data_IF_992907039914
#
_entry.id   IF_992907039914
#
_cell.length_a   1.000
_cell.length_b   1.000
_cell.length_c   1.000
_cell.angle_alpha   90.00
_cell.angle_beta   90.00
_cell.angle_gamma   90.00
#
_symmetry.space_group_name_H-M   'P 1'
#
loop_
_entity.id
_entity.type
_entity.pdbx_description
1 polymer ?
#
# COMPACT_ATOMS: atom_id res chain seq x y z
N UNK A 1 -0.38 -7.85 -29.17
CA UNK A 1 0.53 -8.39 -27.76
C UNK A 1 0.89 -6.28 -27.95
N UNK A 2 0.58 -6.19 -26.43
CA UNK A 2 0.38 -4.77 -26.40
C UNK A 2 2.04 -4.92 -25.09
N UNK A 3 2.89 -3.63 -25.46
CA UNK A 3 4.18 -3.43 -24.56
C UNK A 3 3.35 -2.39 -23.62
N UNK A 4 2.74 -1.71 -22.46
CA UNK A 4 2.84 -0.93 -21.75
C UNK A 4 3.60 -0.69 -20.60
N UNK A 5 4.27 0.46 -21.00
CA UNK A 5 5.77 1.38 -20.25
C UNK A 5 5.01 2.18 -19.74
N UNK A 6 5.63 1.97 -17.93
CA UNK A 6 4.95 3.21 -16.90
C UNK A 6 6.02 3.49 -16.51
N UNK A 7 6.39 4.36 -15.93
CA UNK A 7 6.80 4.99 -14.85
C UNK A 7 6.49 4.90 -13.22
N UNK A 8 7.01 4.86 -11.88
CA UNK A 8 6.53 4.81 -11.00
C UNK A 8 7.24 5.24 -10.03
N UNK A 9 6.90 6.18 -8.99
CA UNK A 9 7.89 6.48 -7.68
C UNK A 9 7.96 5.74 -6.78
N UNK A 10 9.36 5.57 -6.58
CA UNK A 10 9.39 4.43 -5.74
C UNK A 10 9.79 5.09 -4.28
N UNK A 11 9.28 4.91 -2.96
CA UNK A 11 9.75 5.83 -1.46
C UNK A 11 9.91 4.82 -0.96
N UNK A 12 10.48 5.30 -0.07
CA UNK A 12 11.55 4.82 1.69
C UNK A 12 11.24 5.09 2.90
N UNK A 13 10.60 4.08 3.69
CA UNK A 13 10.70 4.79 5.18
C UNK A 13 11.46 4.19 5.95
N UNK A 14 11.91 4.37 6.89
CA UNK A 14 12.88 3.52 8.13
C UNK A 14 11.25 4.04 9.30
N UNK A 15 10.60 2.84 9.49
CA UNK A 15 9.72 3.14 10.46
C UNK A 15 10.06 3.00 11.99
N UNK A 16 9.27 3.95 12.66
CA UNK A 16 9.88 4.13 14.25
C UNK A 16 8.16 3.43 14.65
N UNK A 17 8.19 2.66 16.11
CA UNK A 17 7.07 2.02 16.51
C UNK A 17 6.40 3.01 17.42
N UNK A 18 6.32 4.22 17.01
CA UNK A 18 5.66 5.40 17.72
C UNK A 18 4.29 5.17 17.05
N UNK A 19 3.31 4.99 17.89
CA UNK A 19 1.75 5.17 17.07
C UNK A 19 1.55 6.26 16.55
N UNK A 20 1.05 6.78 15.37
CA UNK A 20 0.25 8.10 15.24
C UNK A 20 -0.60 8.27 16.36
N UNK A 21 -0.67 9.77 16.20
CA UNK A 21 -2.04 10.08 17.18
C UNK A 21 -3.55 9.91 16.07
N UNK A 22 -4.02 9.15 16.36
CA UNK A 22 -5.93 9.63 16.02
C UNK A 22 -6.51 10.74 16.42
N UNK A 23 -7.14 11.27 15.15
CA UNK A 23 -8.15 12.20 15.43
C UNK A 23 -9.40 11.89 16.35
N UNK A 24 -10.13 11.91 16.99
CA UNK A 24 -11.33 11.93 17.15
C UNK A 24 -12.98 11.61 16.09
N UNK A 25 -13.33 10.34 16.95
CA UNK A 25 -13.91 9.62 15.51
C UNK A 25 -13.46 8.74 15.08
N UNK A 26 -12.17 8.78 14.95
CA UNK A 26 -11.25 7.77 13.68
C UNK A 26 -10.91 7.00 14.87
N UNK A 27 -11.05 5.45 13.76
CA UNK A 27 -10.39 4.52 14.63
C UNK A 27 -9.22 3.56 13.40
N UNK A 28 -8.74 2.82 14.02
CA UNK A 28 -7.51 2.08 13.44
C UNK A 28 -7.43 0.85 13.98
N UNK A 29 -7.46 -0.06 13.11
CA UNK A 29 -7.51 -1.20 13.37
C UNK A 29 -6.74 -2.22 12.32
N UNK A 30 -5.90 -3.14 12.59
CA UNK A 30 -5.97 -4.57 11.38
C UNK A 30 -6.98 -5.04 11.33
N UNK A 31 -7.10 -5.93 9.82
CA UNK A 31 -8.23 -6.28 9.80
C UNK A 31 -7.74 -7.63 8.84
N UNK A 32 -8.67 -8.68 9.25
CA UNK A 32 -8.49 -9.89 8.94
C UNK A 32 -8.74 -10.29 7.35
N UNK A 33 -8.72 -11.13 6.51
CA UNK A 33 -9.36 -11.34 4.95
C UNK A 33 -11.22 -11.28 5.36
N UNK A 34 -11.58 -11.56 6.20
CA UNK A 34 -13.04 -11.34 6.70
C UNK A 34 -13.48 -10.26 7.20
N UNK A 35 -12.78 -8.86 7.74
CA UNK A 35 -13.38 -7.74 8.04
C UNK A 35 -14.24 -6.90 6.40
N UNK A 36 -15.28 -6.83 6.60
CA UNK A 36 -16.54 -6.39 5.57
C UNK A 36 -15.29 -5.14 4.77
N UNK A 37 -14.67 -4.32 5.51
CA UNK A 37 -13.77 -3.38 5.03
C UNK A 37 -13.48 -3.91 3.12
N UNK A 38 -12.44 -4.72 3.30
CA UNK A 38 -11.94 -5.68 2.11
C UNK A 38 -13.53 -6.06 1.18
N UNK A 39 -14.30 -6.29 1.37
CA UNK A 39 -15.10 -6.44 0.17
C UNK A 39 -15.36 -5.26 -0.28
N UNK A 40 -15.83 -3.77 0.39
CA UNK A 40 -15.89 -2.48 0.12
C UNK A 40 -14.64 -2.17 -0.76
N UNK A 41 -14.11 -2.18 -0.28
CA UNK A 41 -12.75 -0.98 -0.51
C UNK A 41 -11.74 -1.44 -1.79
N UNK A 42 -11.25 -2.87 -1.18
CA UNK A 42 -9.90 -3.28 -2.35
C UNK A 42 -9.86 -4.84 -1.83
N UNK A 43 -9.89 -5.79 -2.65
CA UNK A 43 -9.14 -7.34 -1.70
C UNK A 43 -7.71 -7.38 -1.96
N UNK A 44 -6.89 -7.59 -1.48
CA UNK A 44 -5.51 -7.96 -1.88
C UNK A 44 -5.16 -9.47 -0.84
N UNK A 45 -4.92 -10.79 -1.76
CA UNK A 45 -4.55 -11.31 -1.39
C UNK A 45 -3.20 -11.80 -1.00
N UNK A 46 -2.44 -11.93 0.48
CA UNK A 46 -1.60 -12.49 0.37
C UNK A 46 -0.56 -11.66 1.56
N UNK A 47 -1.75 -10.03 2.02
CA UNK A 47 -1.45 -9.51 2.84
C UNK A 47 -0.48 -10.02 4.07
N UNK A 48 0.13 -9.43 4.37
CA UNK A 48 0.67 -9.92 6.28
C UNK A 48 0.47 -8.96 6.95
N UNK A 49 0.18 -7.25 6.95
CA UNK A 49 -1.06 -6.77 7.64
C UNK A 49 -1.41 -6.00 7.19
N UNK A 50 -2.56 -5.27 7.73
CA UNK A 50 -3.59 -4.41 6.89
C UNK A 50 -3.63 -2.98 8.08
N UNK A 51 -3.81 -1.86 7.61
CA UNK A 51 -4.72 -0.65 8.10
C UNK A 51 -6.24 -0.65 7.58
N UNK A 52 -7.15 -0.72 8.68
CA UNK A 52 -8.63 -0.20 8.24
C UNK A 52 -8.62 1.25 9.45
N UNK A 53 -8.95 2.56 8.70
CA UNK A 53 -9.73 3.52 8.71
C UNK A 53 -10.78 3.48 8.65
N UNK A 54 -11.43 3.46 10.31
CA UNK A 54 -12.82 4.23 10.52
C UNK A 54 -13.31 5.41 10.88
N UNK A 55 -14.47 6.42 10.35
CA UNK A 55 -14.74 7.46 10.79
C UNK A 55 -16.35 7.23 10.68
N UNK A 56 -16.58 7.56 12.21
CA UNK A 56 -17.88 7.04 13.31
C UNK A 56 -18.56 5.87 12.89
N UNK A 57 -17.34 4.67 12.96
CA UNK A 57 -17.50 3.51 13.02
C UNK A 57 -17.79 2.94 11.23
N UNK A 58 -17.88 3.76 10.43
CA UNK A 58 -17.65 3.39 9.07
C UNK A 58 -16.56 3.16 8.52
N UNK A 59 -15.93 2.14 7.92
CA UNK A 59 -14.73 1.90 6.92
C UNK A 59 -14.78 3.66 6.21
N UNK A 60 -13.26 3.32 6.04
CA UNK A 60 -12.94 4.78 5.34
C UNK A 60 -11.95 4.87 4.31
N UNK A 61 -10.87 4.02 4.66
CA UNK A 61 -10.10 3.63 4.06
C UNK A 61 -8.89 2.38 3.94
N UNK A 62 -8.54 2.16 3.32
CA UNK A 62 -7.72 0.55 3.74
C UNK A 62 -6.68 0.56 2.83
N UNK A 63 -5.48 0.05 3.86
CA UNK A 63 -3.95 0.24 3.45
C UNK A 63 -3.45 -1.50 3.77
N UNK A 64 -2.84 -1.83 2.54
CA UNK A 64 -1.85 -3.55 3.18
C UNK A 64 -0.50 -3.41 3.40
N UNK A 65 0.13 -4.07 4.15
CA UNK A 65 1.94 -4.56 3.90
C UNK A 65 1.58 -6.28 3.46
N UNK A 66 2.61 -5.99 2.49
CA UNK A 66 3.10 -7.39 1.82
C UNK A 66 4.38 -7.70 2.08
N UNK A 67 4.95 -8.71 2.05
CA UNK A 67 6.01 -9.67 1.70
C UNK A 67 6.57 -9.49 0.21
N UNK A 68 7.63 -9.15 0.06
CA UNK A 68 8.92 -9.17 -1.35
C UNK A 68 10.42 -9.34 -0.89
N UNK A 69 10.75 -10.27 -1.89
CA UNK A 69 12.08 -10.52 -1.51
C UNK A 69 13.02 -9.36 -1.19
N UNK A 70 12.77 -7.96 -1.29
CA UNK A 70 13.78 -6.78 -0.74
C UNK A 70 12.78 -6.33 0.75
N UNK A 71 12.17 -6.53 0.96
CA UNK A 71 11.49 -6.21 2.44
C UNK A 71 10.10 -5.74 2.51
N UNK A 72 9.32 -5.61 3.12
CA UNK A 72 8.38 -5.19 3.19
C UNK A 72 7.82 -3.71 2.46
N UNK A 73 6.93 -4.21 1.32
CA UNK A 73 6.11 -2.86 0.85
C UNK A 73 4.48 -2.72 0.86
N UNK A 74 4.09 -1.50 0.97
CA UNK A 74 2.81 -1.09 0.82
C UNK A 74 1.82 -1.22 -0.08
N UNK A 75 0.69 -1.44 -0.39
CA UNK A 75 -0.06 -1.77 -1.47
C UNK A 75 -1.23 -1.49 -1.05
N UNK A 76 -2.28 -1.74 -2.00
CA UNK A 76 -3.84 -1.90 -2.09
C UNK A 76 -4.26 -1.03 -1.27
N UNK A 77 -4.21 0.20 -1.46
CA UNK A 77 -4.19 1.30 -0.79
C UNK A 77 -5.62 2.33 -1.32
N UNK A 78 -6.73 2.38 -0.48
CA UNK A 78 -8.46 3.07 -0.97
C UNK A 78 -8.97 4.24 -0.30
N UNK A 79 -8.95 4.87 -0.61
CA UNK A 79 -10.03 5.86 0.18
C UNK A 79 -11.03 5.92 -0.47
N UNK A 80 -12.51 5.68 0.25
CA UNK A 80 -13.71 6.13 -0.01
C UNK A 80 -13.69 7.73 -0.16
N UNK A 81 -14.28 8.32 -1.78
CA UNK A 81 -14.46 9.41 -2.37
C UNK A 81 -15.10 10.18 -1.32
N UNK A 82 -16.01 9.68 -0.42
CA UNK A 82 -16.57 10.84 0.93
C UNK A 82 -15.68 11.05 1.77
N UNK A 83 -14.49 10.45 2.22
CA UNK A 83 -13.50 10.72 3.00
C UNK A 83 -12.29 11.17 2.71
N UNK A 84 -11.85 11.29 1.29
CA UNK A 84 -10.98 11.92 0.64
C UNK A 84 -10.43 13.19 1.36
N UNK A 85 -9.21 13.99 1.34
CA UNK A 85 -8.35 15.12 2.10
C UNK A 85 -8.54 15.12 3.59
N UNK A 86 -8.97 14.32 4.23
CA UNK A 86 -9.29 14.07 5.51
C UNK A 86 -7.47 13.64 6.57
N UNK A 87 -6.38 13.61 5.60
CA UNK A 87 -5.53 13.00 5.62
C UNK A 87 -5.52 11.40 6.49
N UNK A 88 -6.89 10.61 6.05
CA UNK A 88 -6.84 9.34 6.87
C UNK A 88 -5.64 8.22 5.82
N UNK A 89 -5.40 8.27 4.46
CA UNK A 89 -4.27 7.74 3.81
C UNK A 89 -2.73 7.53 4.88
N UNK A 90 -2.82 9.13 4.88
CA UNK A 90 -0.73 9.19 4.93
C UNK A 90 -1.19 8.42 6.99
N UNK A 91 -1.99 8.74 7.60
CA UNK A 91 -2.74 7.85 8.95
C UNK A 91 -2.59 6.50 9.02
N UNK A 92 -3.38 5.79 7.88
CA UNK A 92 -2.90 4.48 7.79
C UNK A 92 -1.15 3.98 7.56
N UNK A 93 -0.95 4.61 6.62
CA UNK A 93 0.90 4.94 6.04
C UNK A 93 1.40 4.67 7.49
N UNK A 94 1.22 5.59 8.26
CA UNK A 94 2.14 5.82 9.59
C UNK A 94 1.81 4.75 10.87
N UNK A 95 0.35 4.55 10.54
CA UNK A 95 0.45 3.17 11.87
C UNK A 95 0.82 2.01 10.93
N UNK A 96 0.51 1.31 9.98
CA UNK A 96 1.16 0.23 9.18
C UNK A 96 2.84 0.21 9.51
N UNK A 97 3.19 1.51 9.05
CA UNK A 97 4.55 1.30 9.79
C UNK A 97 5.29 1.31 11.51
N UNK A 98 4.23 2.03 12.33
CA UNK A 98 4.42 1.67 13.41
C UNK A 98 4.10 0.60 13.97
N UNK A 99 2.86 -0.42 13.29
CA UNK A 99 2.78 -1.71 13.74
C UNK A 99 4.53 -2.65 13.21
N UNK A 100 4.84 -2.57 11.22
CA UNK A 100 5.90 -3.15 11.05
C UNK A 100 7.63 -3.21 11.91
N UNK A 101 7.24 -1.47 12.68
CA UNK A 101 8.85 -1.29 13.47
C UNK A 101 8.75 -2.22 14.46
N UNK A 102 7.63 -2.59 15.03
CA UNK A 102 7.34 -3.65 16.35
C UNK A 102 7.81 -4.58 15.82
N UNK A 103 7.76 -5.22 14.93
CA UNK A 103 7.88 -6.32 14.70
C UNK A 103 9.39 -6.82 14.05
N UNK A 104 10.09 -5.32 14.46
CA UNK A 104 11.67 -5.50 13.77
C UNK A 104 12.13 -4.79 12.09
N UNK A 105 11.04 -4.37 11.67
CA UNK A 105 10.91 -4.27 10.35
C UNK A 105 11.66 -3.24 10.26
N UNK A 106 12.83 -2.83 9.07
CA UNK A 106 14.18 -1.67 9.47
C UNK A 106 13.43 -0.66 8.50
N UNK A 107 13.12 -1.43 6.80
CA UNK A 107 12.60 -0.43 6.05
C UNK A 107 11.19 -1.08 5.08
N UNK A 108 10.20 0.10 4.73
CA UNK A 108 8.55 -0.04 4.26
C UNK A 108 9.54 0.79 2.97
N UNK A 109 8.72 -0.05 1.97
CA UNK A 109 8.68 0.45 0.67
C UNK A 109 7.15 0.81 0.51
N UNK A 110 6.84 1.63 -0.56
CA UNK A 110 6.00 1.79 -1.13
C UNK A 110 6.28 2.79 -2.73
N UNK A 111 5.21 2.12 -3.84
CA UNK A 111 5.35 2.86 -4.69
C UNK A 111 4.11 3.50 -5.39
N UNK A 112 4.03 4.32 -6.48
CA UNK A 112 3.06 5.00 -7.19
C UNK A 112 3.22 5.07 -8.42
N UNK A 113 1.94 5.75 -9.39
CA UNK A 113 2.85 5.84 -10.95
C UNK A 113 3.37 7.47 -10.87
N UNK A 114 4.30 8.06 -11.39
CA UNK A 114 4.50 9.33 -11.71
C UNK A 114 3.17 10.36 -11.96
N UNK A 115 1.89 10.01 -12.70
CA UNK A 115 0.84 10.60 -12.62
C UNK A 115 0.14 10.86 -11.68
N UNK A 116 0.13 10.05 -10.50
CA UNK A 116 -0.72 9.82 -9.18
C UNK A 116 -0.15 11.13 -8.10
N UNK A 117 -0.79 12.21 -8.68
CA UNK A 117 -0.21 13.69 -7.59
C UNK A 117 -0.52 13.16 -6.09
N UNK A 118 -1.81 12.76 -6.04
CA UNK A 118 -2.55 12.33 -4.63
C UNK A 118 -1.91 11.33 -3.96
N UNK A 119 -1.42 10.48 -4.56
CA UNK A 119 -0.91 9.38 -3.89
C UNK A 119 0.56 10.11 -3.58
N UNK A 120 1.46 10.39 -4.26
CA UNK A 120 3.01 11.13 -4.13
C UNK A 120 2.67 11.98 -2.77
N UNK A 121 1.41 13.05 -2.76
CA UNK A 121 1.32 13.81 -1.74
C UNK A 121 0.99 13.26 -0.34
N UNK A 122 0.15 11.99 -0.09
CA UNK A 122 0.49 11.51 0.61
C UNK A 122 0.90 10.57 1.39
N UNK A 123 1.83 10.10 0.32
CA UNK A 123 3.22 9.06 0.69
C UNK A 123 4.08 9.99 1.32
N UNK A 124 4.52 11.72 1.07
CA UNK A 124 5.64 11.73 1.42
C UNK A 124 5.15 12.78 2.84
N UNK A 125 3.29 13.27 2.78
CA UNK A 125 2.75 13.61 4.12
C UNK A 125 3.12 12.05 5.03
N UNK A 126 3.21 10.94 5.03
CA UNK A 126 3.78 10.32 5.46
C UNK A 126 4.98 9.54 6.18
N UNK A 127 5.74 10.92 5.92
CA UNK A 127 6.98 10.64 6.20
C UNK A 127 8.34 9.79 5.35
N UNK A 128 7.39 9.23 4.15
CA UNK A 128 8.24 8.49 3.64
C UNK A 128 9.41 9.38 2.16
N UNK A 129 10.54 9.28 1.71
CA UNK A 129 11.11 9.96 1.16
C UNK A 129 11.03 9.22 -0.50
N UNK A 130 11.58 10.09 -1.30
CA UNK A 130 11.72 9.41 -2.55
C UNK A 130 13.18 8.90 -2.54
N UNK A 131 13.13 7.65 -3.38
CA UNK A 131 14.08 7.08 -3.23
C UNK A 131 15.17 7.12 -5.05
N UNK A 132 13.65 6.14 -5.82
CA UNK A 132 14.20 6.22 -6.79
C UNK A 132 12.87 6.46 -7.96
N UNK A 133 12.97 6.45 -9.21
CA UNK A 133 11.87 6.52 -10.96
C UNK A 133 12.29 5.09 -11.12
N UNK A 134 11.42 4.30 -11.32
CA UNK A 134 11.64 3.07 -12.20
C UNK A 134 10.85 2.99 -13.08
N UNK A 135 11.02 2.58 -14.52
CA UNK A 135 10.30 2.14 -15.44
C UNK A 135 10.26 1.01 -15.16
N UNK A 136 8.63 0.65 -15.54
CA UNK A 136 8.31 -0.83 -15.21
C UNK A 136 7.83 -1.06 -17.15
N UNK A 137 7.88 -2.29 -17.63
CA UNK A 137 7.24 -2.65 -18.77
C UNK A 137 6.26 -3.82 -18.24
N UNK A 138 5.04 -3.71 -18.56
CA UNK A 138 4.59 -5.29 -18.89
C UNK A 138 3.75 -5.45 -20.10
N UNK A 139 4.29 -7.03 -20.34
CA UNK A 139 4.18 -7.46 -21.81
C UNK A 139 2.83 -8.56 -21.53
N UNK A 140 1.91 -8.31 -21.93
CA UNK A 140 0.73 -9.70 -22.09
C UNK A 140 -0.45 -9.27 -23.17
N UNK A 141 -1.58 -9.61 -23.17
CA UNK A 141 -2.56 -9.96 -24.25
C UNK A 141 -3.36 -9.22 -23.89
N UNK A 142 -4.31 -8.20 -24.93
CA UNK A 142 -5.20 -7.23 -25.44
C UNK A 142 -6.72 -7.34 -24.16
N UNK A 143 -7.14 -8.40 -23.45
CA UNK A 143 -7.64 -8.31 -21.97
C UNK A 143 -7.16 -7.37 -21.05
N UNK A 144 -8.29 -5.91 -21.33
CA UNK A 144 -7.75 -4.95 -20.57
C UNK A 144 -8.65 -5.15 -19.03
N UNK A 145 -9.16 -6.14 -18.35
CA UNK A 145 -9.92 -6.84 -17.46
C UNK A 145 -9.33 -7.41 -16.39
N UNK A 146 -7.70 -7.55 -16.40
CA UNK A 146 -7.43 -8.43 -15.57
C UNK A 146 -5.83 -8.21 -15.32
N UNK A 147 -5.74 -6.71 -15.46
CA UNK A 147 -4.60 -6.13 -14.84
C UNK A 147 -4.52 -5.54 -13.37
N UNK A 148 -5.47 -4.87 -12.85
CA UNK A 148 -5.56 -4.91 -11.10
C UNK A 148 -4.79 -5.71 -10.70
N UNK A 149 -4.74 -7.10 -10.79
CA UNK A 149 -4.11 -8.16 -9.94
C UNK A 149 -3.14 -8.62 -9.89
N UNK A 150 -2.12 -8.52 -10.91
CA UNK A 150 -0.59 -8.52 -11.08
C UNK A 150 0.30 -7.20 -10.68
N UNK A 151 0.29 -7.33 -9.63
CA UNK A 151 2.02 -7.57 -9.22
C UNK A 151 2.57 -8.53 -9.23
N UNK A 152 3.34 -8.89 -10.13
CA UNK A 152 4.21 -9.85 -10.38
C UNK A 152 5.21 -10.15 -9.16
N UNK A 153 4.66 -11.30 -8.04
CA UNK A 153 5.75 -11.87 -7.06
C UNK A 153 7.32 -11.72 -8.11
N UNK A 154 8.39 -11.62 -7.49
CA UNK A 154 9.43 -12.17 -8.40
C UNK A 154 9.58 -13.40 -7.50
N UNK A 155 9.10 -14.92 -7.58
CA UNK A 155 9.70 -15.93 -7.40
C UNK A 155 10.68 -16.17 -8.31
N UNK A 156 12.11 -16.31 -7.68
CA UNK A 156 12.74 -17.04 -8.03
C UNK A 156 12.43 -18.45 -7.74
N UNK A 157 12.08 -19.35 -8.96
CA UNK A 157 12.66 -20.31 -9.02
C UNK A 157 13.82 -20.98 -9.31
N UNK A 158 14.57 -21.48 -8.78
CA UNK A 158 16.00 -21.95 -8.64
C UNK A 158 15.46 -23.00 -9.42
N UNK A 159 16.16 -23.07 -10.86
CA UNK A 159 16.42 -23.96 -11.72
C UNK A 159 17.77 -25.11 -11.22
N UNK A 160 16.74 -25.80 -10.97
CA UNK A 160 18.77 -26.84 -10.50
C UNK A 160 19.80 -26.78 -10.79
N UNK A 161 21.13 -27.59 -10.84
CA UNK A 161 22.13 -28.30 -11.13
C UNK A 161 22.28 -29.23 -10.29
#
# INVERSE_FOLDING_TARGET
MIIRIGFSWFFVREPAPEMPAVPPGVTLSSAGPDDPAWRVLTRPAGARDTAVVRVGGEPAHVSAAFENPGGIVLGGSFTRPVFRGRGLYPLALRWLCARLARDGVRRVYISTSVMNAASRRGILAAGFRVDRVVMSMRVGPWDLGRWLDAVVRSGKRALGH
#
